data_IF_621100383197
#
_entry.id   IF_621100383197
#
_cell.length_a   1.000
_cell.length_b   1.000
_cell.length_c   1.000
_cell.angle_alpha   90.00
_cell.angle_beta   90.00
_cell.angle_gamma   90.00
#
_symmetry.space_group_name_H-M   'P 1'
#
loop_
_entity.id
_entity.type
_entity.pdbx_description
1 polymer ?
#
# COMPACT_ATOMS: atom_id res chain seq x y z
N UNK A 1 4.16 5.67 2.42
CA UNK A 1 5.10 5.69 3.91
C UNK A 1 6.57 5.98 3.79
N UNK A 2 6.74 5.37 2.51
CA UNK A 2 8.79 5.43 2.96
C UNK A 2 8.78 6.52 1.99
N UNK A 3 8.33 7.15 1.21
CA UNK A 3 8.83 8.27 0.01
C UNK A 3 9.52 9.24 0.88
N UNK A 4 9.13 9.20 2.31
CA UNK A 4 11.11 10.18 3.31
C UNK A 4 12.60 9.29 2.85
N UNK A 5 12.22 8.33 2.61
CA UNK A 5 13.36 6.93 2.56
C UNK A 5 14.15 7.39 0.50
N UNK A 6 13.88 7.85 -0.24
CA UNK A 6 13.09 8.48 -1.56
C UNK A 6 13.90 9.86 -1.72
N UNK A 7 13.87 10.53 -0.95
CA UNK A 7 13.74 11.79 -0.77
C UNK A 7 12.84 12.98 -0.40
N UNK A 8 12.94 14.10 -0.21
CA UNK A 8 11.91 15.00 0.60
C UNK A 8 11.58 15.36 -0.72
N UNK A 9 11.03 15.35 -2.19
CA UNK A 9 10.58 15.76 -2.81
C UNK A 9 9.27 16.14 -2.81
N UNK A 10 8.17 15.29 -2.45
CA UNK A 10 6.83 15.55 -2.53
C UNK A 10 6.01 14.55 -1.40
N UNK A 11 4.79 14.70 -1.39
CA UNK A 11 3.99 13.22 -0.89
C UNK A 11 3.50 13.22 -1.81
N UNK A 12 2.81 11.67 -1.34
CA UNK A 12 1.75 10.82 -2.30
C UNK A 12 0.45 11.53 -1.38
N UNK A 13 -0.61 11.48 -1.57
CA UNK A 13 -1.96 11.47 -0.71
C UNK A 13 -2.74 10.44 -2.01
N UNK A 14 -3.52 9.65 -1.50
CA UNK A 14 -4.60 8.86 -1.84
C UNK A 14 -6.19 9.05 -1.16
N UNK A 15 -6.95 9.43 -2.32
CA UNK A 15 -8.44 10.23 -2.33
C UNK A 15 -9.00 8.33 -2.89
N UNK A 16 -10.29 8.12 -1.91
CA UNK A 16 -10.77 7.54 -2.54
C UNK A 16 -12.10 7.86 -2.67
N UNK A 17 -12.80 8.07 -3.86
CA UNK A 17 -14.25 8.35 -4.29
C UNK A 17 -14.85 7.30 -4.37
N UNK A 18 -16.40 7.03 -4.45
CA UNK A 18 -17.47 6.33 -4.67
C UNK A 18 -16.85 5.03 -5.64
N UNK A 19 -16.32 5.40 -6.68
CA UNK A 19 -15.92 4.16 -7.69
C UNK A 19 -14.47 4.38 -8.64
N UNK A 20 -13.30 5.40 -7.96
CA UNK A 20 -12.36 5.84 -8.52
C UNK A 20 -11.14 6.23 -7.07
N UNK A 21 -10.20 5.94 -7.71
CA UNK A 21 -9.25 6.38 -6.74
C UNK A 21 -7.56 7.45 -7.34
N UNK A 22 -7.99 8.49 -6.90
CA UNK A 22 -6.99 9.10 -7.14
C UNK A 22 -5.76 9.53 -6.08
N UNK A 23 -4.64 9.72 -6.96
CA UNK A 23 -3.14 9.17 -6.13
C UNK A 23 -2.55 10.57 -6.63
N UNK A 24 -2.96 11.14 -5.67
CA UNK A 24 -2.37 12.63 -5.87
C UNK A 24 -0.58 12.96 -5.97
N UNK A 25 0.45 13.65 -6.29
CA UNK A 25 1.46 13.81 -5.86
C UNK A 25 1.74 15.39 -5.65
N UNK A 26 1.97 15.78 -4.43
CA UNK A 26 2.01 17.33 -3.84
C UNK A 26 3.31 17.52 -3.75
N UNK A 27 3.94 18.24 -5.03
CA UNK A 27 5.60 18.44 -5.11
C UNK A 27 5.99 19.72 -3.65
N UNK A 28 6.85 19.39 -2.54
CA UNK A 28 6.98 20.30 -2.07
C UNK A 28 8.10 21.27 -2.43
N UNK A 29 8.25 21.48 -3.61
CA UNK A 29 9.55 22.56 -4.09
C UNK A 29 8.73 23.32 -5.36
N UNK A 30 7.63 24.23 -4.40
CA UNK A 30 6.52 25.00 -5.56
C UNK A 30 7.48 26.26 -6.59
N UNK A 31 8.09 26.71 -5.93
CA UNK A 31 8.87 27.63 -6.83
C UNK A 31 10.04 27.34 -7.71
N UNK A 32 10.41 25.59 -7.96
CA UNK A 32 11.59 25.29 -8.87
C UNK A 32 10.94 25.27 -10.71
N UNK A 33 12.00 25.94 -11.06
CA UNK A 33 11.57 25.79 -12.30
C UNK A 33 11.18 24.54 -13.13
N UNK A 34 11.83 23.22 -12.66
CA UNK A 34 12.26 21.83 -12.80
C UNK A 34 10.81 21.10 -12.35
N UNK A 35 9.83 21.73 -11.31
CA UNK A 35 8.48 21.35 -10.36
C UNK A 35 8.08 20.91 -11.93
N UNK A 36 7.43 20.87 -12.94
CA UNK A 36 6.20 20.30 -14.38
C UNK A 36 7.45 19.36 -14.33
N UNK A 37 8.78 18.74 -14.39
CA UNK A 37 9.80 18.36 -14.93
C UNK A 37 9.26 16.81 -13.95
N UNK A 38 9.46 17.17 -12.72
CA UNK A 38 9.49 16.41 -11.38
C UNK A 38 8.10 15.77 -11.32
N UNK A 39 6.71 15.89 -11.55
CA UNK A 39 5.76 16.13 -11.70
C UNK A 39 5.36 14.58 -12.69
N UNK A 40 5.61 15.63 -13.72
CA UNK A 40 5.06 14.89 -14.69
C UNK A 40 6.24 13.55 -14.64
N UNK A 41 7.48 13.32 -13.94
CA UNK A 41 8.57 12.29 -13.80
C UNK A 41 7.74 11.12 -13.21
N UNK A 42 7.01 11.83 -12.06
CA UNK A 42 6.86 10.82 -10.81
C UNK A 42 5.44 10.06 -11.67
N UNK A 43 4.70 10.73 -12.08
CA UNK A 43 3.56 10.27 -12.43
C UNK A 43 3.57 9.48 -13.64
N UNK A 44 4.34 9.72 -14.07
CA UNK A 44 4.58 8.76 -15.47
C UNK A 44 5.70 7.43 -14.94
N UNK A 45 6.51 7.85 -14.37
CA UNK A 45 7.09 6.32 -13.40
C UNK A 45 6.16 5.61 -12.79
N UNK A 46 5.02 6.12 -12.50
CA UNK A 46 4.15 4.91 -11.29
C UNK A 46 3.54 4.55 -12.55
N UNK A 47 2.78 4.61 -13.78
CA UNK A 47 2.29 4.30 -14.65
C UNK A 47 3.08 3.23 -15.28
N UNK A 48 4.47 3.43 -16.03
CA UNK A 48 5.05 2.57 -16.50
C UNK A 48 5.42 1.83 -15.22
N UNK A 49 6.13 1.58 -14.32
CA UNK A 49 6.18 1.01 -12.99
C UNK A 49 4.97 -0.36 -13.00
N UNK A 50 3.69 0.61 -12.76
CA UNK A 50 2.47 -0.31 -12.55
C UNK A 50 2.23 -1.27 -13.65
N UNK A 51 2.35 -0.78 -15.10
CA UNK A 51 2.73 -1.97 -16.29
C UNK A 51 2.86 -2.90 -15.92
N UNK A 52 5.21 -2.49 -15.84
CA UNK A 52 5.51 -3.62 -15.55
C UNK A 52 5.13 -4.30 -14.05
N UNK A 53 4.86 -4.09 -12.87
CA UNK A 53 4.73 -4.61 -12.09
C UNK A 53 3.08 -5.96 -12.12
N UNK A 54 2.34 -5.63 -12.82
CA UNK A 54 1.20 -6.23 -13.64
C UNK A 54 1.01 -7.14 -14.53
N UNK A 55 2.73 -7.34 -15.27
CA UNK A 55 3.00 -7.46 -16.41
C UNK A 55 1.81 -7.32 -17.50
N UNK A 56 1.58 -6.13 -17.54
CA UNK A 56 0.14 -5.75 -18.19
C UNK A 56 0.64 -4.34 -18.59
N UNK A 57 1.28 -4.23 -19.94
CA UNK A 57 2.12 -2.80 -21.07
C UNK A 57 0.91 -1.99 -21.41
N UNK A 58 -0.41 -2.61 -21.21
CA UNK A 58 -1.84 -1.97 -21.90
C UNK A 58 -2.39 -1.02 -20.73
N UNK A 59 -1.89 -1.44 -19.52
CA UNK A 59 -2.34 -1.11 -17.96
C UNK A 59 -2.53 0.57 -18.01
N UNK A 60 -3.66 1.76 -18.00
CA UNK A 60 -3.71 2.75 -18.19
C UNK A 60 -4.47 3.54 -17.30
N UNK A 61 -4.27 4.39 -16.53
CA UNK A 61 -5.59 5.39 -15.46
C UNK A 61 -6.22 5.48 -16.41
N UNK A 62 -7.57 5.95 -15.97
CA UNK A 62 -8.72 6.28 -16.53
C UNK A 62 -8.19 7.51 -17.17
N UNK A 63 -7.77 8.58 -16.55
CA UNK A 63 -7.70 9.94 -16.68
C UNK A 63 -6.13 10.47 -15.44
N UNK A 64 -5.32 11.54 -16.27
CA UNK A 64 -4.04 11.87 -15.47
C UNK A 64 -4.39 13.34 -15.63
N UNK A 65 -4.66 14.13 -14.26
CA UNK A 65 -4.57 15.43 -14.13
C UNK A 65 -3.34 16.00 -14.06
N UNK A 66 -2.85 17.30 -14.69
CA UNK A 66 -2.07 17.98 -14.57
C UNK A 66 -1.99 19.40 -14.21
N UNK A 67 -1.78 20.28 -12.96
CA UNK A 67 -1.91 21.70 -12.65
C UNK A 67 -1.12 22.59 -13.42
N UNK A 68 -0.60 22.44 -14.16
CA UNK A 68 0.44 23.21 -15.40
C UNK A 68 -0.64 23.05 -16.90
N UNK A 69 -0.23 23.97 -17.36
CA UNK A 69 -0.63 24.33 -18.38
C UNK A 69 -0.19 23.31 -19.51
N UNK A 70 -1.08 23.16 -20.53
CA UNK A 70 -0.96 22.43 -21.34
C UNK A 70 0.59 22.44 -22.60
N UNK A 71 1.52 21.70 -22.89
CA UNK A 71 2.49 22.48 -23.78
C UNK A 71 1.68 23.06 -25.33
N UNK A 72 2.48 24.03 -25.61
CA UNK A 72 1.95 24.53 -27.34
C UNK A 72 2.62 23.94 -28.21
N UNK A 73 3.57 22.49 -28.10
CA UNK A 73 3.78 21.56 -29.25
C UNK A 73 3.21 20.20 -29.40
N UNK A 74 2.33 20.22 -30.16
CA UNK A 74 1.25 19.23 -30.63
C UNK A 74 2.22 17.98 -30.39
N UNK A 75 3.18 17.53 -30.88
CA UNK A 75 4.30 16.35 -30.78
C UNK A 75 4.07 16.15 -28.78
N UNK A 76 4.38 17.22 -28.19
CA UNK A 76 3.75 16.68 -26.58
C UNK A 76 2.66 16.21 -26.37
N UNK A 77 1.71 16.84 -26.69
CA UNK A 77 0.77 16.53 -26.49
C UNK A 77 0.42 14.81 -26.67
N UNK A 78 1.36 14.55 -28.23
CA UNK A 78 0.96 13.22 -28.43
C UNK A 78 1.75 12.34 -27.39
N UNK A 79 3.05 12.70 -26.87
CA UNK A 79 3.88 11.88 -26.04
C UNK A 79 3.35 11.88 -24.81
N UNK A 80 2.41 12.57 -24.43
CA UNK A 80 1.49 12.12 -22.80
C UNK A 80 0.86 11.41 -23.35
N UNK A 81 0.01 11.45 -23.99
CA UNK A 81 -1.00 10.19 -24.82
C UNK A 81 -0.67 8.88 -24.65
N UNK A 82 0.77 8.62 -25.80
CA UNK A 82 1.60 7.50 -25.25
C UNK A 82 1.73 6.74 -24.04
N UNK A 83 2.46 7.61 -23.20
CA UNK A 83 3.41 7.79 -21.78
C UNK A 83 2.31 7.08 -20.69
N UNK A 84 0.88 7.83 -21.15
CA UNK A 84 -0.32 7.52 -20.01
C UNK A 84 -1.17 6.52 -20.27
N UNK A 85 -1.19 6.32 -21.56
CA UNK A 85 -2.21 5.56 -22.27
C UNK A 85 -3.90 6.34 -22.20
N UNK A 86 -4.17 7.00 -21.97
CA UNK A 86 -5.65 7.71 -21.49
C UNK A 86 -5.48 9.51 -21.87
N UNK A 87 -7.06 9.66 -21.50
CA UNK A 87 -6.93 10.84 -21.10
C UNK A 87 -6.05 12.14 -20.31
N UNK A 88 -5.34 12.90 -20.60
CA UNK A 88 -4.66 14.02 -19.97
C UNK A 88 -5.36 15.67 -19.23
N UNK A 89 -5.85 16.10 -18.66
CA UNK A 89 -6.37 17.62 -18.38
C UNK A 89 -5.46 18.16 -17.69
N UNK A 90 -4.55 19.29 -18.61
CA UNK A 90 -4.23 20.38 -17.79
C UNK A 90 -4.73 21.29 -16.67
N UNK A 91 -4.30 22.01 -16.39
CA UNK A 91 -4.49 23.47 -15.51
C UNK A 91 -5.53 22.85 -14.74
N UNK A 92 -5.44 21.70 -13.87
CA UNK A 92 -6.17 21.16 -12.68
C UNK A 92 -5.68 21.76 -11.60
N UNK A 93 -6.07 21.52 -10.38
CA UNK A 93 -6.22 22.06 -8.93
C UNK A 93 -5.03 21.49 -8.28
N UNK A 94 -4.55 20.01 -8.30
CA UNK A 94 -3.95 19.54 -8.34
C UNK A 94 -3.20 17.80 -9.43
N UNK A 95 -2.33 17.38 -9.22
CA UNK A 95 -1.57 16.77 -10.36
C UNK A 95 -1.99 15.16 -9.72
N UNK A 96 -2.35 14.53 -10.49
CA UNK A 96 -2.92 12.94 -9.58
C UNK A 96 -3.24 11.76 -10.98
N UNK A 97 -2.69 10.55 -10.41
CA UNK A 97 -3.41 9.49 -11.85
C UNK A 97 -4.77 9.71 -10.84
N UNK A 98 -6.16 9.11 -11.93
CA UNK A 98 -6.79 8.40 -11.58
C UNK A 98 -7.37 6.88 -12.32
N UNK A 99 -7.71 6.18 -11.42
CA UNK A 99 -7.91 4.88 -11.89
C UNK A 99 -9.53 4.38 -11.33
N UNK A 100 -9.70 3.45 -11.74
CA UNK A 100 -10.64 2.12 -10.88
C UNK A 100 -10.17 1.58 -9.92
N UNK A 101 -10.73 1.64 -8.28
CA UNK A 101 -10.03 0.78 -7.75
C UNK A 101 -9.58 -0.88 -7.82
N UNK A 102 -9.92 -1.06 -9.01
CA UNK A 102 -9.52 -2.68 -9.73
C UNK A 102 -8.11 -2.63 -10.09
N UNK A 103 -7.89 -1.49 -10.34
CA UNK A 103 -6.06 -1.38 -10.71
C UNK A 103 -5.01 -2.09 -9.64
N UNK A 104 -5.75 -1.89 -8.19
CA UNK A 104 -4.73 -2.31 -7.01
C UNK A 104 -5.40 -3.70 -7.33
N UNK A 105 -5.51 -4.35 -7.50
CA UNK A 105 -6.21 -5.66 -7.39
C UNK A 105 -5.43 -6.77 -8.47
N UNK A 106 -4.83 -6.36 -9.42
CA UNK A 106 -3.63 -6.26 -11.16
C UNK A 106 -3.05 -7.61 -10.03
N UNK A 107 -2.78 -9.27 -10.22
CA UNK A 107 -1.65 -10.01 -10.31
C UNK A 107 -0.57 -8.87 -10.17
N UNK A 108 0.75 -9.47 -8.91
CA UNK A 108 1.86 -8.92 -9.73
C UNK A 108 2.89 -10.00 -10.01
N UNK A 109 3.42 -9.49 -11.11
CA UNK A 109 4.68 -10.18 -11.80
C UNK A 109 5.09 -11.21 -11.37
N UNK A 110 5.72 -10.91 -9.80
CA UNK A 110 6.30 -11.72 -9.20
C UNK A 110 6.56 -11.73 -7.58
N UNK A 111 5.15 -11.78 -7.20
CA UNK A 111 4.69 -11.12 -5.74
C UNK A 111 5.85 -12.09 -4.81
N UNK A 112 5.92 -11.65 -4.04
CA UNK A 112 7.27 -12.30 -2.70
C UNK A 112 6.66 -11.84 -1.42
N UNK A 113 5.32 -11.63 -0.40
CA UNK A 113 4.93 -11.82 0.29
C UNK A 113 6.54 -11.59 1.42
N UNK A 114 7.26 -12.22 1.57
CA UNK A 114 8.51 -12.66 2.24
C UNK A 114 9.61 -11.57 2.39
N UNK A 115 9.99 -11.59 0.84
CA UNK A 115 10.59 -10.23 0.66
C UNK A 115 9.92 -9.14 0.73
N UNK A 116 8.88 -9.11 0.73
CA UNK A 116 7.76 -7.41 0.81
C UNK A 116 8.01 -7.31 2.57
N UNK A 117 7.58 -8.36 3.43
CA UNK A 117 8.20 -8.48 4.97
C UNK A 117 9.49 -7.52 5.57
N UNK A 118 11.03 -8.24 4.66
CA UNK A 118 11.75 -7.85 4.77
C UNK A 118 11.79 -6.74 4.43
N UNK A 119 11.66 -6.10 3.40
CA UNK A 119 12.48 -4.87 3.13
C UNK A 119 11.28 -3.38 4.24
N UNK A 120 9.76 -4.03 3.93
CA UNK A 120 9.21 -3.11 5.06
C UNK A 120 9.71 -2.68 6.17
N UNK A 121 10.22 -3.79 6.86
CA UNK A 121 11.06 -3.87 8.25
C UNK A 121 12.33 -3.35 8.15
N UNK A 122 12.88 -3.38 6.82
CA UNK A 122 14.23 -2.89 6.43
C UNK A 122 14.01 -1.19 6.43
N UNK A 123 12.75 -0.67 5.52
CA UNK A 123 13.02 0.53 5.39
C UNK A 123 12.37 1.45 6.51
N UNK A 124 11.48 1.13 7.97
CA UNK A 124 10.91 1.06 8.61
C UNK A 124 11.96 1.94 9.64
N UNK A 125 13.28 1.05 9.86
CA UNK A 125 14.43 0.98 10.86
C UNK A 125 14.85 2.16 10.28
N UNK A 126 15.40 2.23 8.80
CA UNK A 126 16.16 3.37 8.38
C UNK A 126 15.12 4.65 7.95
N UNK A 127 13.66 4.87 8.08
CA UNK A 127 13.14 6.00 9.11
C UNK A 127 12.82 6.45 10.40
N UNK A 128 13.49 5.45 11.22
CA UNK A 128 13.55 5.82 12.46
C UNK A 128 15.06 6.05 12.44
N UNK A 129 16.30 5.79 12.14
CA UNK A 129 17.41 6.45 11.60
C UNK A 129 17.87 7.73 11.81
N UNK A 130 16.62 8.13 10.51
CA UNK A 130 16.06 9.46 10.27
C UNK A 130 15.88 10.64 10.79
N UNK A 131 15.69 10.39 12.27
CA UNK A 131 14.21 11.19 13.24
C UNK A 131 13.11 11.35 12.67
N UNK A 132 12.39 10.28 11.39
CA UNK A 132 11.14 10.24 11.26
C UNK A 132 10.14 10.23 12.39
N UNK A 133 9.12 10.88 12.76
CA UNK A 133 8.64 10.32 14.00
C UNK A 133 7.57 9.01 13.07
N UNK A 134 7.48 8.33 13.82
CA UNK A 134 6.43 7.38 13.34
C UNK A 134 5.65 6.94 14.16
N UNK A 135 4.13 7.24 13.98
CA UNK A 135 3.45 6.73 14.97
C UNK A 135 3.25 5.04 15.72
N UNK A 136 3.12 5.08 16.90
CA UNK A 136 3.41 4.16 17.71
C UNK A 136 2.91 2.78 16.94
N UNK A 137 1.25 2.89 16.22
CA UNK A 137 0.98 2.02 15.82
C UNK A 137 1.76 1.38 14.79
N UNK A 138 2.12 2.37 13.64
CA UNK A 138 3.54 2.01 12.79
C UNK A 138 4.56 1.10 13.37
N UNK A 139 5.27 1.82 14.52
CA UNK A 139 6.20 0.56 15.16
C UNK A 139 6.22 -0.28 15.62
N UNK A 140 4.99 -0.89 16.15
CA UNK A 140 3.97 -2.23 16.67
C UNK A 140 3.74 -2.98 15.34
N UNK A 141 3.34 -2.11 14.56
CA UNK A 141 3.20 -2.83 13.74
C UNK A 141 4.73 -3.55 12.66
N UNK A 142 5.32 -2.72 12.31
CA UNK A 142 6.76 -2.96 12.03
C UNK A 142 7.30 -4.36 12.34
N UNK A 143 7.40 -4.27 14.07
CA UNK A 143 7.93 -4.90 14.99
C UNK A 143 6.96 -6.37 15.04
N UNK A 144 5.78 -6.23 14.61
CA UNK A 144 5.21 -7.62 14.16
C UNK A 144 5.82 -8.39 13.24
N UNK A 145 5.82 -7.45 11.88
CA UNK A 145 5.70 -7.78 10.80
C UNK A 145 7.57 -8.62 10.94
N UNK A 146 8.60 -8.15 11.57
CA UNK A 146 9.95 -8.44 11.70
C UNK A 146 10.11 -9.52 12.27
N UNK A 147 9.14 -10.06 12.98
CA UNK A 147 8.71 -11.44 13.86
C UNK A 147 8.23 -12.42 13.20
N UNK A 148 7.30 -12.37 11.80
CA UNK A 148 6.44 -12.88 11.58
C UNK A 148 7.41 -14.12 10.84
N UNK A 149 8.99 -14.05 10.79
CA UNK A 149 9.31 -15.32 9.87
C UNK A 149 10.04 -16.56 10.53
N UNK A 150 9.54 -16.14 11.73
CA UNK A 150 9.95 -16.99 12.69
C UNK A 150 9.10 -17.24 13.79
N UNK A 151 8.13 -16.38 14.17
CA UNK A 151 6.95 -16.73 15.17
C UNK A 151 6.13 -15.37 15.62
N UNK A 152 4.59 -15.43 15.24
CA UNK A 152 3.71 -14.54 15.93
C UNK A 152 4.44 -13.56 17.32
N UNK A 153 4.95 -12.22 17.22
CA UNK A 153 5.15 -12.36 18.62
C UNK A 153 4.33 -12.12 19.85
N UNK A 154 4.50 -12.04 20.94
CA UNK A 154 3.61 -11.33 22.03
C UNK A 154 3.85 -9.91 22.25
N UNK A 155 2.83 -9.54 22.60
CA UNK A 155 2.42 -8.36 22.83
C UNK A 155 3.44 -7.59 23.89
N UNK A 156 3.79 -8.49 24.77
CA UNK A 156 4.74 -8.48 25.74
C UNK A 156 5.92 -8.00 25.40
N UNK A 157 6.41 -9.13 24.15
CA UNK A 157 7.39 -9.15 23.85
C UNK A 157 7.95 -7.55 22.74
N UNK A 158 6.79 -7.11 21.89
CA UNK A 158 6.68 -6.02 21.27
C UNK A 158 6.43 -5.11 22.20
N UNK A 159 6.16 -4.52 23.24
CA UNK A 159 6.41 -3.60 23.75
C UNK A 159 7.80 -3.46 24.65
N UNK A 160 8.26 -4.31 25.36
CA UNK A 160 9.33 -4.47 25.45
C UNK A 160 10.46 -4.01 24.52
N UNK A 161 10.46 -4.25 23.52
CA UNK A 161 11.25 -3.99 22.55
C UNK A 161 11.40 -2.38 22.42
N UNK A 162 10.01 -1.77 22.41
CA UNK A 162 9.61 -0.67 22.18
C UNK A 162 9.87 0.65 23.28
N UNK A 163 11.13 -0.27 24.03
CA UNK A 163 11.37 0.62 25.63
C UNK A 163 9.57 0.95 26.60
N UNK A 164 8.70 0.08 26.18
CA UNK A 164 7.43 0.61 26.91
C UNK A 164 6.98 -1.05 27.90
N UNK A 165 5.93 -0.73 28.83
CA UNK A 165 5.45 -1.40 29.12
C UNK A 165 3.77 -1.49 28.50
N UNK A 166 2.96 -2.89 28.63
CA UNK A 166 1.89 -3.20 27.67
C UNK A 166 0.31 -2.59 28.30
N UNK A 167 0.63 -1.70 29.34
CA UNK A 167 -0.37 -0.75 29.97
C UNK A 167 -0.60 0.60 29.00
N UNK A 168 1.26 0.97 28.86
CA UNK A 168 1.74 2.31 28.36
C UNK A 168 1.38 1.87 26.92
N UNK A 169 1.66 1.10 26.17
CA UNK A 169 2.00 0.75 25.10
C UNK A 169 0.00 0.81 24.74
N UNK A 170 -0.96 0.17 25.42
CA UNK A 170 -1.97 -0.20 25.06
C UNK A 170 -2.73 1.50 25.06
N UNK A 171 -2.59 2.24 26.05
CA UNK A 171 -3.30 3.47 26.30
C UNK A 171 -2.53 4.45 25.09
N UNK A 172 -1.67 4.40 24.95
CA UNK A 172 -0.67 4.80 23.68
C UNK A 172 -1.91 4.92 21.95
N UNK A 173 -1.77 3.40 22.08
CA UNK A 173 -2.31 3.32 21.04
C UNK A 173 -3.56 3.66 20.79
N UNK A 174 -4.87 3.28 21.64
CA UNK A 174 -5.62 3.91 22.17
C UNK A 174 -6.13 5.97 21.68
N UNK A 175 -4.98 6.28 22.21
CA UNK A 175 -4.54 7.36 21.66
C UNK A 175 -4.56 7.92 20.42
N UNK A 176 -4.21 7.10 19.56
CA UNK A 176 -3.97 6.67 18.21
C UNK A 176 -4.89 6.33 17.63
N UNK A 177 -5.97 6.18 17.97
CA UNK A 177 -7.36 5.57 17.63
C UNK A 177 -7.55 4.22 17.33
N UNK A 178 -6.78 3.11 17.99
CA UNK A 178 -6.50 1.56 17.91
C UNK A 178 -5.37 1.14 18.75
N UNK A 179 -5.74 -0.23 18.60
CA UNK A 179 -5.33 -1.23 19.84
C UNK A 179 -4.25 -2.27 18.80
N UNK A 180 -3.73 -3.34 19.82
CA UNK A 180 -2.90 -3.67 19.56
C UNK A 180 -3.43 -5.58 18.38
N UNK A 181 -4.67 -5.45 19.07
CA UNK A 181 -5.86 -6.52 17.87
C UNK A 181 -6.12 -5.94 17.23
N UNK A 182 -6.65 -4.43 16.79
CA UNK A 182 -6.54 -4.28 15.31
C UNK A 182 -5.50 -3.99 14.64
N UNK A 183 -4.44 -3.88 14.93
CA UNK A 183 -3.32 -3.62 13.93
C UNK A 183 -2.80 -4.89 13.48
N UNK A 184 -2.79 -6.26 14.71
CA UNK A 184 -2.67 -7.52 14.00
C UNK A 184 -3.36 -7.91 13.50
N UNK A 185 -4.76 -7.95 13.55
CA UNK A 185 -5.52 -8.62 12.90
C UNK A 185 -5.62 -7.83 11.49
N UNK A 186 -5.70 -6.21 11.10
CA UNK A 186 -5.29 -6.15 9.82
C UNK A 186 -4.00 -6.57 8.81
N UNK A 187 -2.80 -6.81 9.88
CA UNK A 187 -1.87 -7.29 9.55
C UNK A 187 -2.25 -8.70 8.98
N UNK A 188 -2.39 -9.24 9.66
CA UNK A 188 -3.09 -10.62 9.08
C UNK A 188 -3.88 -11.14 7.67
N UNK A 189 -4.90 -10.36 8.12
CA UNK A 189 -5.65 -10.30 6.50
C UNK A 189 -5.04 -9.49 5.04
N UNK A 190 -3.84 -8.85 5.40
CA UNK A 190 -3.25 -7.89 4.39
C UNK A 190 -2.28 -9.04 3.51
N UNK A 191 -2.16 -10.10 5.01
CA UNK A 191 -0.77 -11.04 4.21
C UNK A 191 -2.02 -12.43 3.87
N UNK A 192 -2.92 -12.79 4.25
CA UNK A 192 -3.74 -13.67 3.81
C UNK A 192 -4.00 -13.13 2.61
N UNK A 193 -4.84 -12.76 2.35
CA UNK A 193 -4.37 -12.05 0.55
C UNK A 193 -3.64 -11.59 -0.18
N UNK A 194 -2.46 -11.41 0.64
CA UNK A 194 -1.19 -11.98 -0.34
C UNK A 194 -1.04 -13.39 -0.37
N UNK A 195 -1.14 -13.92 0.64
CA UNK A 195 -0.56 -15.74 0.27
C UNK A 195 -1.74 -16.72 -0.54
N UNK A 196 -2.87 -16.03 0.20
CA UNK A 196 -4.13 -16.52 -1.38
C UNK A 196 -3.72 -16.54 -2.76
N UNK A 197 -3.73 -14.98 -3.31
CA UNK A 197 -3.73 -14.82 -4.24
C UNK A 197 -2.77 -15.13 -4.71
N UNK A 198 -1.38 -14.98 -4.33
CA UNK A 198 0.11 -14.91 -5.13
C UNK A 198 1.12 -15.90 -4.68
N UNK A 199 0.36 -17.47 -4.08
CA UNK A 199 1.36 -18.57 -3.77
C UNK A 199 0.10 -19.91 -3.44
N UNK A 200 0.58 -21.06 -4.02
CA UNK A 200 0.40 -21.96 -3.60
C UNK A 200 0.01 -22.42 -2.29
N UNK A 201 0.53 -22.11 -1.23
CA UNK A 201 -0.06 -22.48 0.29
C UNK A 201 -1.41 -22.77 0.01
N UNK A 202 -1.55 -24.12 1.37
CA UNK A 202 -2.87 -24.23 1.58
C UNK A 202 -3.64 -23.41 2.70
N UNK A 203 -4.47 -23.63 2.78
CA UNK A 203 -5.22 -22.45 3.81
C UNK A 203 -4.95 -22.99 5.41
N UNK A 204 -4.57 -24.48 5.55
CA UNK A 204 -3.70 -24.32 6.99
C UNK A 204 -2.35 -24.03 6.81
N UNK A 205 -0.89 -23.88 6.11
CA UNK A 205 -0.43 -23.49 6.20
C UNK A 205 0.14 -21.79 6.44
N UNK A 206 -1.15 -20.97 5.81
CA UNK A 206 -1.46 -19.49 6.28
C UNK A 206 -1.41 -19.42 6.79
N UNK A 207 -2.73 -20.43 7.17
CA UNK A 207 -4.00 -20.24 8.79
C UNK A 207 -2.38 -20.41 10.25
N UNK A 208 -1.26 -21.27 10.26
CA UNK A 208 -0.43 -21.45 10.98
C UNK A 208 0.32 -20.37 10.87
N UNK A 209 1.03 -19.81 9.49
CA UNK A 209 2.03 -18.78 9.24
C UNK A 209 1.66 -17.39 9.75
N UNK A 210 0.21 -17.42 9.91
CA UNK A 210 -0.15 -15.95 10.38
C UNK A 210 -0.64 -16.30 11.88
N UNK A 211 -0.39 -17.24 12.62
CA UNK A 211 -0.99 -18.15 14.00
C UNK A 211 -1.89 -17.66 14.31
N UNK A 212 -2.95 -17.96 13.22
CA UNK A 212 -4.07 -18.93 14.02
C UNK A 212 -3.97 -20.15 14.54
N UNK A 213 -4.94 -20.42 15.79
CA UNK A 213 -5.04 -21.51 16.44
C UNK A 213 -5.22 -22.31 15.44
N UNK A 214 -6.18 -22.63 14.39
CA UNK A 214 -6.66 -23.34 13.71
C UNK A 214 -6.88 -22.71 12.69
N UNK A 215 -7.49 -23.53 11.58
CA UNK A 215 -8.04 -23.21 10.24
C UNK A 215 -9.14 -22.49 10.26
N UNK A 216 -10.15 -23.00 11.02
CA UNK A 216 -11.41 -22.64 11.09
C UNK A 216 -11.63 -21.04 11.84
N UNK A 217 -10.76 -20.66 12.72
CA UNK A 217 -10.58 -19.30 13.33
C UNK A 217 -9.82 -18.43 11.97
N UNK A 218 -8.68 -18.84 11.15
CA UNK A 218 -8.61 -18.06 9.96
C UNK A 218 -9.97 -17.99 9.11
N UNK A 219 -10.41 -19.33 8.62
CA UNK A 219 -11.91 -18.77 7.89
C UNK A 219 -12.63 -17.54 8.14
N UNK A 220 -13.13 -18.40 9.86
CA UNK A 220 -14.13 -17.09 9.93
C UNK A 220 -13.50 -15.43 10.21
N UNK A 221 -12.37 -15.16 10.75
CA UNK A 221 -11.49 -14.09 10.55
C UNK A 221 -11.82 -13.53 9.03
N UNK A 222 -11.44 -14.14 8.44
CA UNK A 222 -10.96 -14.02 7.02
C UNK A 222 -12.62 -13.82 6.45
N UNK A 223 -13.60 -14.40 6.28
CA UNK A 223 -14.63 -13.95 5.98
C UNK A 223 -15.80 -13.08 6.53
N UNK A 224 -15.30 -12.72 8.16
CA UNK A 224 -15.81 -11.50 8.78
C UNK A 224 -15.11 -10.17 8.19
N UNK A 225 -13.65 -10.50 7.45
CA UNK A 225 -12.97 -9.19 7.10
C UNK A 225 -13.69 -8.78 5.66
N UNK A 226 -13.24 -10.04 4.88
CA UNK A 226 -13.29 -9.52 3.32
C UNK A 226 -14.73 -10.17 2.96
N UNK A 227 -16.07 -10.67 3.87
CA UNK A 227 -17.01 -11.23 3.31
C UNK A 227 -17.38 -12.34 2.75
N UNK A 228 -16.39 -13.58 1.95
CA UNK A 228 -16.17 -14.57 1.52
C UNK A 228 -15.19 -15.07 1.96
N UNK A 229 -15.27 -16.60 1.98
CA UNK A 229 -14.58 -17.55 2.33
C UNK A 229 -13.21 -17.33 1.51
N UNK A 230 -11.86 -17.64 2.46
CA UNK A 230 -10.30 -17.85 1.41
C UNK A 230 -10.87 -18.89 0.42
N UNK A 231 -11.22 -19.97 0.42
CA UNK A 231 -10.94 -20.62 -0.89
C UNK A 231 -12.30 -19.73 -1.73
N UNK A 232 -13.33 -19.23 -1.94
CA UNK A 232 -14.03 -18.58 -2.73
C UNK A 232 -12.82 -17.31 -3.01
N UNK A 233 -12.21 -16.53 -2.39
CA UNK A 233 -11.55 -15.41 -2.52
C UNK A 233 -10.32 -15.72 -3.52
N UNK A 234 -9.39 -17.55 -3.35
CA UNK A 234 -8.57 -17.87 -4.18
C UNK A 234 -9.42 -18.34 -5.57
N UNK A 235 -10.65 -18.76 -5.56
CA UNK A 235 -11.47 -19.28 -7.00
C UNK A 235 -11.62 -18.16 -7.65
N UNK A 236 -11.76 -16.90 -7.03
CA UNK A 236 -11.93 -15.69 -7.43
C UNK A 236 -10.45 -14.85 -8.16
N UNK A 237 -9.76 -15.46 -8.34
CA UNK A 237 -8.49 -15.23 -8.56
C UNK A 237 -8.07 -14.20 -8.11
N UNK A 238 -8.43 -13.65 -6.58
CA UNK A 238 -8.39 -13.05 -5.76
C UNK A 238 -9.07 -11.58 -6.19
N UNK A 239 -9.63 -11.96 -6.96
CA UNK A 239 -10.61 -10.70 -7.45
C UNK A 239 -12.07 -10.46 -6.63
N UNK A 240 -11.83 -9.78 -5.43
CA UNK A 240 -13.13 -8.80 -4.50
C UNK A 240 -13.24 -7.40 -4.42
N UNK A 241 -14.09 -6.55 -4.96
CA UNK A 241 -14.45 -5.86 -5.28
C UNK A 241 -15.12 -5.45 -3.86
N UNK A 242 -14.45 -5.18 -2.73
CA UNK A 242 -15.45 -4.59 -1.61
C UNK A 242 -14.43 -3.91 -0.90
N UNK A 243 -14.63 -2.36 -0.62
CA UNK A 243 -13.95 -1.41 0.21
C UNK A 243 -13.94 -2.25 1.29
N UNK A 244 -12.97 -1.71 1.94
CA UNK A 244 -12.45 -1.88 3.57
C UNK A 244 -13.71 -0.96 4.31
N UNK A 245 -14.07 -1.28 5.19
CA UNK A 245 -14.73 -0.47 6.07
C UNK A 245 -13.52 0.40 6.32
N UNK A 246 -14.09 1.76 6.80
CA UNK A 246 -13.32 3.10 7.22
C UNK A 246 -13.12 2.70 8.61
#
# INVERSE_FOLDING_TARGET
LYEKLVGDMGVTETVMRENLVEVRWICRHQKQPARRHLIENVLGSWVLYTRWLADNPSLSPELVLLEHPAPENRRLLEDYRRIFGCEVRFNQPWSALVSHPDVLQHRLRQPDPQLHSTLEAHAARKLQSLGIETTLAQKVRNRILASLNERLPRKEQVAEDLGLNVRTMHRRLQEESTSWQDILDNLRQELARGYLRDTGMTQMEIAEKLGYSDIRSFQRSFKRHHGMTPGEFREQGGDSSQPLPL
#
